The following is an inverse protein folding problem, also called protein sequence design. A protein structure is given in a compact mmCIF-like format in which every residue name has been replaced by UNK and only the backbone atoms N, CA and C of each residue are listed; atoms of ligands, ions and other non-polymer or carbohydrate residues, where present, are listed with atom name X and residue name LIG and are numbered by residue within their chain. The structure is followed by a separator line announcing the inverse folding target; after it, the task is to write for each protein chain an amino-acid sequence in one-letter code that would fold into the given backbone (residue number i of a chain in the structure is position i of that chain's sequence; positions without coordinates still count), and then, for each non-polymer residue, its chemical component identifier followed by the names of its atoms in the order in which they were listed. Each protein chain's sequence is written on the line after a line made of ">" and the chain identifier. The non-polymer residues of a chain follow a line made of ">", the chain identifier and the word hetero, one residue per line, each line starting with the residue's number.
data_IF_949480503238
#
_entry.id   IF_949480503238
#
_cell.length_a   1.000
_cell.length_b   1.000
_cell.length_c   1.000
_cell.angle_alpha   90.00
_cell.angle_beta   90.00
_cell.angle_gamma   90.00
#
_symmetry.space_group_name_H-M   'P 1'
#
loop_
_entity.id
_entity.type
_entity.pdbx_description
1 polymer ?
#
# COMPACT_ATOMS: atom_id res chain seq x y z
N UNK A 1 41.47 -9.54 79.05
CA UNK A 1 40.61 -9.82 78.12
C UNK A 1 41.19 -10.06 77.24
N UNK A 2 40.41 -11.47 76.99
CA UNK A 2 40.86 -12.64 75.67
C UNK A 2 39.85 -12.02 74.43
N UNK A 3 40.77 -11.48 73.76
CA UNK A 3 40.88 -10.45 72.53
C UNK A 3 40.16 -11.52 71.33
N UNK A 4 39.03 -11.85 70.94
CA UNK A 4 38.14 -12.52 70.02
C UNK A 4 39.47 -12.93 68.60
N UNK A 5 40.01 -13.93 68.60
CA UNK A 5 40.93 -14.26 67.51
C UNK A 5 40.27 -14.71 66.52
N UNK A 6 38.52 -15.02 66.48
CA UNK A 6 37.96 -14.91 65.36
C UNK A 6 37.30 -14.02 64.90
N UNK A 7 37.12 -12.68 65.17
CA UNK A 7 36.68 -11.33 64.70
C UNK A 7 37.34 -10.78 63.52
N UNK A 8 38.75 -11.08 63.90
CA UNK A 8 39.21 -10.69 62.24
C UNK A 8 38.79 -11.93 60.90
N UNK A 9 38.79 -12.98 61.10
CA UNK A 9 38.00 -14.29 60.04
C UNK A 9 36.66 -13.60 59.98
N UNK A 10 35.69 -13.35 60.77
CA UNK A 10 34.26 -13.21 60.65
C UNK A 10 34.01 -11.85 59.52
N UNK A 11 35.12 -10.80 59.87
CA UNK A 11 34.86 -9.32 58.78
C UNK A 11 35.63 -9.92 57.52
N UNK A 12 36.42 -10.67 57.47
CA UNK A 12 37.35 -11.38 56.27
C UNK A 12 36.32 -12.07 55.83
N UNK A 13 35.46 -12.91 56.10
CA UNK A 13 34.23 -14.14 55.61
C UNK A 13 33.18 -13.28 55.17
N UNK A 14 32.31 -12.20 55.85
CA UNK A 14 31.45 -10.99 55.23
C UNK A 14 32.20 -9.92 54.35
N UNK A 15 33.37 -9.84 54.15
CA UNK A 15 33.86 -8.88 53.63
C UNK A 15 33.79 -9.47 52.01
N UNK A 16 34.74 -11.15 52.38
CA UNK A 16 34.30 -11.68 51.21
C UNK A 16 32.85 -11.83 50.35
N UNK A 17 31.71 -12.20 51.26
CA UNK A 17 30.55 -13.03 50.57
C UNK A 17 30.15 -11.66 49.91
N UNK A 18 30.21 -10.51 50.33
CA UNK A 18 29.67 -9.09 50.05
C UNK A 18 30.27 -8.74 48.52
N UNK A 19 31.88 -9.29 48.41
CA UNK A 19 32.40 -9.49 47.16
C UNK A 19 31.99 -10.53 46.28
N UNK A 20 31.92 -11.73 46.69
CA UNK A 20 31.46 -12.85 45.96
C UNK A 20 29.76 -12.01 45.34
N UNK A 21 28.64 -11.37 46.04
CA UNK A 21 27.73 -11.17 46.24
C UNK A 21 27.70 -9.73 44.97
N UNK A 22 28.30 -9.07 45.16
CA UNK A 22 28.65 -8.46 44.01
C UNK A 22 29.08 -8.67 42.71
N UNK A 23 30.13 -9.74 42.75
CA UNK A 23 30.14 -10.04 41.55
C UNK A 23 29.29 -10.93 41.01
N UNK A 24 28.69 -12.13 41.66
CA UNK A 24 27.69 -12.35 41.31
C UNK A 24 26.39 -12.20 40.26
N UNK A 25 26.18 -10.91 40.44
CA UNK A 25 25.31 -9.79 39.59
C UNK A 25 26.05 -9.63 38.14
N UNK A 26 27.00 -9.83 37.89
CA UNK A 26 27.47 -9.32 36.82
C UNK A 26 28.06 -10.49 36.11
N UNK A 27 27.69 -11.92 36.68
CA UNK A 27 27.80 -13.06 35.87
C UNK A 27 27.09 -13.68 35.18
N UNK A 28 25.77 -13.10 35.52
CA UNK A 28 23.94 -13.59 34.46
C UNK A 28 23.86 -13.03 34.00
N UNK A 29 23.07 -12.79 32.37
CA UNK A 29 22.37 -11.89 31.76
C UNK A 29 21.66 -13.62 31.37
N UNK A 30 20.38 -12.67 30.74
CA UNK A 30 18.90 -13.17 30.05
C UNK A 30 19.16 -12.28 28.75
N UNK A 31 19.20 -13.10 27.62
CA UNK A 31 18.97 -12.74 26.05
C UNK A 31 17.29 -12.92 26.12
N UNK A 32 16.38 -12.29 25.75
CA UNK A 32 14.89 -12.46 25.60
C UNK A 32 14.67 -12.98 23.84
N UNK A 33 13.71 -13.81 23.59
CA UNK A 33 13.60 -14.28 22.88
C UNK A 33 13.44 -12.93 21.07
N UNK A 34 13.46 -12.32 21.16
CA UNK A 34 13.68 -11.13 20.18
C UNK A 34 14.79 -10.33 20.19
N UNK A 35 15.89 -10.75 20.77
CA UNK A 35 17.00 -10.18 20.87
C UNK A 35 18.29 -11.19 20.50
N UNK A 36 19.64 -10.75 20.66
CA UNK A 36 20.73 -11.41 20.10
C UNK A 36 21.89 -10.84 20.72
N UNK A 37 22.80 -11.63 21.58
CA UNK A 37 23.46 -10.69 22.35
C UNK A 37 25.49 -11.36 21.45
N UNK A 38 26.15 -10.41 21.31
CA UNK A 38 27.15 -10.45 21.32
C UNK A 38 28.65 -10.30 22.63
N UNK A 39 29.72 -11.04 22.43
CA UNK A 39 30.35 -10.63 23.42
C UNK A 39 31.51 -10.18 23.51
N UNK A 40 31.97 -9.29 23.80
CA UNK A 40 33.91 -8.49 24.08
C UNK A 40 34.31 -8.67 25.01
N UNK A 41 35.62 -9.80 24.50
CA UNK A 41 36.43 -10.38 25.83
C UNK A 41 37.50 -9.24 25.97
N UNK A 42 37.83 -9.07 26.85
CA UNK A 42 38.26 -7.72 27.34
C UNK A 42 40.08 -8.30 27.71
N UNK A 43 40.01 -9.50 27.88
CA UNK A 43 41.09 -10.02 28.10
C UNK A 43 41.76 -11.27 27.24
N UNK A 44 41.39 -11.46 25.78
CA UNK A 44 41.22 -12.67 24.67
C UNK A 44 41.34 -11.66 23.39
N UNK A 45 40.20 -12.63 22.81
CA UNK A 45 40.26 -12.54 21.53
C UNK A 45 39.65 -10.96 20.57
N UNK A 46 38.80 -10.39 21.92
CA UNK A 46 38.46 -9.34 21.39
C UNK A 46 37.32 -9.56 21.09
N UNK A 47 36.35 -8.90 20.42
CA UNK A 47 34.83 -9.08 19.44
C UNK A 47 34.69 -10.15 18.81
N UNK A 48 33.70 -11.23 19.90
CA UNK A 48 33.46 -12.30 18.62
C UNK A 48 32.34 -12.04 17.80
N UNK A 49 32.66 -11.78 16.11
CA UNK A 49 32.10 -11.82 15.51
C UNK A 49 30.81 -12.78 15.19
N UNK A 50 31.33 -14.08 15.20
CA UNK A 50 30.66 -15.31 14.45
C UNK A 50 29.53 -16.11 15.42
N UNK A 51 30.58 -15.87 16.79
CA UNK A 51 29.46 -16.68 17.83
C UNK A 51 28.72 -15.46 18.42
N UNK A 52 27.17 -15.28 17.71
CA UNK A 52 26.19 -14.61 18.32
C UNK A 52 25.08 -15.84 19.40
N UNK A 53 25.16 -15.17 20.36
CA UNK A 53 24.56 -15.70 21.88
C UNK A 53 23.25 -15.59 21.04
N UNK A 54 22.46 -16.93 21.30
CA UNK A 54 20.86 -17.19 20.83
C UNK A 54 19.97 -16.45 22.32
N UNK A 55 18.98 -16.76 22.10
CA UNK A 55 18.15 -15.83 23.43
C UNK A 55 18.23 -17.19 24.96
N UNK A 56 17.98 -17.02 25.87
CA UNK A 56 18.14 -18.05 26.99
C UNK A 56 18.84 -16.96 27.98
N UNK A 57 19.30 -17.94 29.54
CA UNK A 57 19.92 -17.67 30.13
C UNK A 57 21.25 -17.78 29.62
N UNK A 58 22.25 -17.34 30.37
CA UNK A 58 23.73 -17.51 29.71
C UNK A 58 24.61 -16.42 30.96
N UNK A 59 26.18 -17.09 30.89
CA UNK A 59 26.95 -16.47 32.02
C UNK A 59 28.11 -16.13 31.16
N UNK A 60 28.68 -15.15 31.88
CA UNK A 60 29.93 -14.13 31.10
C UNK A 60 30.77 -13.90 32.46
N UNK A 61 31.98 -13.97 32.36
CA UNK A 61 32.82 -13.49 33.08
C UNK A 61 32.98 -11.79 33.14
N UNK A 62 33.02 -11.38 34.63
CA UNK A 62 32.73 -10.25 35.42
C UNK A 62 33.48 -9.67 34.42
N UNK A 63 34.72 -9.06 33.30
CA UNK A 63 35.16 -7.91 32.91
C UNK A 63 34.89 -8.64 31.37
N UNK A 64 34.02 -9.05 30.94
CA UNK A 64 33.19 -9.12 29.32
C UNK A 64 32.21 -8.14 29.18
N UNK A 65 32.51 -7.85 28.16
CA UNK A 65 30.92 -6.84 27.88
C UNK A 65 29.59 -7.63 26.98
N UNK A 66 28.93 -7.47 27.63
CA UNK A 66 27.81 -7.84 26.56
C UNK A 66 26.92 -7.34 25.83
N UNK A 67 26.72 -7.51 24.66
CA UNK A 67 25.96 -6.30 24.09
C UNK A 67 24.74 -6.57 23.20
N UNK A 68 23.68 -6.47 23.86
CA UNK A 68 22.31 -6.93 23.59
C UNK A 68 21.60 -6.11 22.35
N UNK A 69 21.14 -6.87 21.17
CA UNK A 69 20.40 -6.23 19.92
C UNK A 69 19.11 -7.08 19.93
N UNK A 70 18.53 -5.86 19.79
CA UNK A 70 16.75 -6.67 19.01
C UNK A 70 16.63 -6.87 18.07
N UNK A 71 16.49 -8.19 17.22
CA UNK A 71 16.84 -8.42 15.73
C UNK A 71 14.75 -8.60 15.44
N UNK A 72 13.68 -8.34 16.09
CA UNK A 72 12.81 -7.78 15.29
C UNK A 72 12.57 -6.74 14.46
N UNK A 73 11.56 -7.25 13.60
CA UNK A 73 11.47 -5.95 12.82
C UNK A 73 10.88 -4.48 13.77
N UNK A 74 11.70 -3.62 13.23
CA UNK A 74 11.73 -1.94 14.26
C UNK A 74 11.16 -0.75 13.23
N UNK A 75 10.59 0.14 13.76
CA UNK A 75 10.18 1.23 12.61
C UNK A 75 10.57 2.37 13.29
N UNK A 76 11.22 3.46 12.55
CA UNK A 76 11.69 4.39 12.64
C UNK A 76 11.58 5.93 11.46
N UNK A 77 10.91 6.89 12.10
CA UNK A 77 10.10 7.90 11.12
C UNK A 77 11.19 8.64 11.20
N UNK A 78 11.22 9.53 9.80
CA UNK A 78 11.96 10.26 9.30
C UNK A 78 11.40 11.50 8.97
N UNK A 79 11.69 12.70 9.20
CA UNK A 79 11.29 13.85 8.23
C UNK A 79 12.42 14.56 7.90
N UNK A 80 11.90 15.14 6.38
CA UNK A 80 13.00 15.62 5.58
C UNK A 80 12.44 16.60 4.50
N UNK A 81 13.30 17.42 4.25
CA UNK A 81 13.33 18.73 3.08
C UNK A 81 13.77 17.73 2.14
N UNK A 82 13.44 17.94 0.82
CA UNK A 82 14.39 17.06 -0.52
C UNK A 82 13.72 18.25 -1.75
N UNK A 83 13.90 18.25 -3.23
CA UNK A 83 14.14 18.81 -4.22
C UNK A 83 13.61 17.69 -5.36
N UNK A 84 12.61 18.34 -5.68
CA UNK A 84 12.09 17.78 -6.38
C UNK A 84 13.19 17.62 -8.05
N UNK A 85 12.56 16.90 -9.19
CA UNK A 85 13.12 16.90 -10.41
C UNK A 85 13.33 18.39 -11.00
N UNK A 86 12.60 19.20 -10.81
CA UNK A 86 12.89 21.00 -11.11
C UNK A 86 13.53 21.57 -9.93
N UNK A 87 13.73 21.32 -8.82
CA UNK A 87 14.51 22.02 -7.68
C UNK A 87 13.15 22.40 -6.87
N UNK A 88 12.04 22.15 -7.09
CA UNK A 88 10.92 22.38 -5.84
C UNK A 88 11.13 21.95 -4.62
N UNK A 89 11.06 22.66 -3.43
CA UNK A 89 11.43 21.76 -1.97
C UNK A 89 10.02 21.12 -1.53
N UNK A 90 10.18 19.91 -1.46
CA UNK A 90 9.06 19.04 -0.88
C UNK A 90 9.77 18.99 0.12
N UNK A 91 8.25 18.94 1.58
CA UNK A 91 8.75 18.19 2.58
C UNK A 91 7.99 16.79 2.75
N UNK A 92 8.90 15.92 3.66
CA UNK A 92 8.56 14.06 3.32
C UNK A 92 8.50 13.84 4.59
N UNK A 93 7.48 13.28 4.65
CA UNK A 93 7.45 12.07 6.13
C UNK A 93 7.54 10.86 5.39
N UNK A 94 8.54 10.09 6.13
CA UNK A 94 8.69 8.79 5.68
C UNK A 94 9.00 8.01 7.21
N UNK A 95 8.21 6.59 7.12
CA UNK A 95 8.54 5.39 8.21
C UNK A 95 9.39 4.23 6.97
N UNK A 96 10.83 4.19 7.95
CA UNK A 96 11.68 3.26 7.17
C UNK A 96 11.61 1.48 8.36
N UNK A 97 11.10 0.53 7.98
CA UNK A 97 10.73 -0.71 8.75
C UNK A 97 11.97 -1.60 8.43
N UNK A 98 13.07 -1.86 9.16
CA UNK A 98 13.85 -2.90 9.13
C UNK A 98 14.17 -3.52 10.47
N UNK A 99 14.60 -4.42 9.98
CA UNK A 99 15.62 -5.77 10.99
C UNK A 99 17.45 -6.23 10.09
N UNK A 100 17.92 -6.51 11.80
CA UNK A 100 19.55 -6.73 11.77
C UNK A 100 18.69 -7.83 11.14
N UNK A 101 20.37 -9.12 10.49
CA UNK A 101 20.73 -10.70 10.19
C UNK A 101 20.89 -10.79 11.82
N UNK A 102 20.00 -11.94 12.25
CA UNK A 102 20.30 -12.43 13.51
C UNK A 102 21.57 -12.66 13.68
N UNK A 103 21.89 -13.71 12.59
CA UNK A 103 23.28 -14.22 12.93
C UNK A 103 25.03 -13.51 12.67
N UNK A 104 24.62 -12.37 11.81
CA UNK A 104 25.34 -10.92 11.45
C UNK A 104 25.56 -9.83 12.28
N UNK A 105 24.93 -9.96 13.68
CA UNK A 105 24.78 -8.78 14.67
C UNK A 105 26.16 -8.26 14.65
N UNK A 106 27.19 -9.56 15.42
CA UNK A 106 28.44 -9.64 15.51
C UNK A 106 29.04 -7.71 14.20
N UNK A 107 28.95 -8.17 13.55
CA UNK A 107 29.75 -7.59 12.15
C UNK A 107 28.94 -6.32 12.05
N UNK A 108 27.73 -5.73 12.70
CA UNK A 108 27.27 -4.98 12.78
C UNK A 108 27.87 -4.18 13.86
N UNK A 109 27.85 -4.93 15.31
CA UNK A 109 28.56 -4.07 15.85
C UNK A 109 30.33 -3.85 15.47
N UNK A 110 30.70 -4.38 14.83
CA UNK A 110 32.57 -4.03 14.76
C UNK A 110 31.99 -2.33 13.95
N UNK A 111 31.32 -2.43 13.46
CA UNK A 111 31.20 -1.40 11.81
C UNK A 111 30.63 -0.13 12.66
N UNK A 112 29.14 -0.46 13.36
CA UNK A 112 28.60 0.66 13.85
C UNK A 112 28.05 1.07 15.14
N UNK A 113 28.71 -0.04 16.45
CA UNK A 113 28.18 -0.50 17.54
C UNK A 113 26.62 -0.30 17.66
N UNK A 114 26.55 -0.25 19.05
CA UNK A 114 25.17 -0.01 19.03
C UNK A 114 23.93 1.27 18.34
N UNK A 115 25.24 2.35 18.18
CA UNK A 115 24.16 3.22 17.04
C UNK A 115 23.72 2.92 15.72
N UNK A 116 23.73 2.06 15.35
CA UNK A 116 23.57 1.57 13.50
C UNK A 116 22.32 2.29 13.21
N UNK A 117 21.34 2.38 14.04
CA UNK A 117 20.32 3.40 13.39
C UNK A 117 20.48 4.76 12.28
N UNK A 118 21.26 5.14 13.63
CA UNK A 118 21.66 6.79 13.32
C UNK A 118 22.71 6.68 12.72
N UNK A 119 23.62 5.98 12.49
CA UNK A 119 24.91 5.98 11.80
C UNK A 119 24.33 5.31 10.44
N UNK A 120 23.76 4.11 10.28
CA UNK A 120 23.67 3.77 8.67
C UNK A 120 22.18 3.63 8.72
N UNK A 121 21.19 3.51 8.84
CA UNK A 121 19.74 2.80 8.23
C UNK A 121 19.08 4.64 8.21
N UNK A 122 19.44 5.70 9.49
CA UNK A 122 18.92 6.97 9.12
C UNK A 122 19.66 8.11 7.43
N UNK A 123 20.68 7.94 7.96
CA UNK A 123 21.22 8.52 6.54
C UNK A 123 21.46 7.93 5.06
N UNK A 124 21.57 6.43 5.11
CA UNK A 124 21.25 5.98 4.37
C UNK A 124 19.70 5.74 3.31
N UNK A 125 18.64 5.98 4.34
CA UNK A 125 17.45 5.96 3.77
C UNK A 125 16.93 7.60 3.42
N UNK A 126 18.04 8.33 4.20
CA UNK A 126 18.16 10.07 3.69
C UNK A 126 18.36 9.39 2.10
N UNK A 127 19.31 9.42 2.22
CA UNK A 127 19.81 9.20 0.74
C UNK A 127 20.01 9.02 -0.03
N UNK A 128 19.08 8.02 -0.12
CA UNK A 128 17.79 7.35 -0.68
C UNK A 128 16.62 7.98 -1.57
N UNK A 129 16.17 8.49 -0.58
CA UNK A 129 14.90 9.57 -0.43
C UNK A 129 15.38 10.68 -1.40
N UNK A 130 16.22 11.41 -1.09
CA UNK A 130 17.07 12.62 -1.51
C UNK A 130 17.23 12.12 -3.33
N UNK A 131 17.68 11.06 -3.53
CA UNK A 131 18.23 10.35 -4.77
C UNK A 131 17.03 10.19 -5.75
N UNK A 132 15.98 9.61 -5.08
CA UNK A 132 14.99 9.03 -5.99
C UNK A 132 13.94 10.10 -6.24
N UNK A 133 13.33 10.90 -5.27
CA UNK A 133 12.86 12.03 -5.12
C UNK A 133 13.43 13.24 -6.18
N UNK A 134 14.84 13.29 -6.74
CA UNK A 134 15.24 14.62 -7.26
C UNK A 134 15.07 13.82 -9.10
N UNK A 135 14.70 12.39 -9.19
CA UNK A 135 14.20 11.85 -10.45
C UNK A 135 12.49 12.09 -10.74
N UNK A 136 12.04 12.45 -10.30
CA UNK A 136 10.38 12.60 -10.10
C UNK A 136 10.03 14.02 -10.01
N UNK A 137 9.13 14.57 -10.43
CA UNK A 137 8.58 16.10 -10.61
C UNK A 137 7.50 15.82 -9.16
N UNK A 138 7.47 16.90 -8.62
CA UNK A 138 6.43 16.69 -7.46
C UNK A 138 4.92 16.33 -8.05
N UNK A 139 4.61 16.05 -8.88
CA UNK A 139 2.84 15.84 -9.66
C UNK A 139 3.11 14.45 -9.56
N UNK A 140 3.97 13.84 -9.95
CA UNK A 140 4.46 11.96 -10.27
C UNK A 140 4.32 11.94 -8.63
N UNK A 141 4.92 12.67 -7.88
CA UNK A 141 5.59 11.68 -6.98
C UNK A 141 3.92 12.16 -5.79
N UNK A 142 3.12 12.93 -5.73
CA UNK A 142 2.17 12.99 -5.23
C UNK A 142 1.19 12.49 -5.56
N UNK A 143 0.86 12.01 -6.83
CA UNK A 143 -0.31 11.39 -7.33
C UNK A 143 0.10 9.83 -8.53
N UNK A 144 0.63 9.96 -9.44
CA UNK A 144 0.69 9.15 -10.39
C UNK A 144 1.25 7.81 -10.02
N UNK A 145 2.84 8.61 -9.44
CA UNK A 145 3.69 7.13 -9.53
C UNK A 145 4.40 7.37 -8.08
N UNK A 146 3.06 7.30 -7.11
CA UNK A 146 4.04 7.54 -5.50
C UNK A 146 4.19 5.90 -4.93
N UNK A 147 3.66 4.66 -5.67
CA UNK A 147 4.20 3.24 -5.46
C UNK A 147 5.66 3.30 -6.21
N UNK A 148 5.80 3.46 -7.31
CA UNK A 148 6.77 3.30 -7.80
C UNK A 148 8.09 4.06 -7.47
N UNK A 149 7.59 5.34 -7.03
CA UNK A 149 8.75 6.27 -5.88
C UNK A 149 9.05 5.24 -4.52
N UNK A 150 8.11 4.72 -4.18
CA UNK A 150 8.47 3.88 -2.73
C UNK A 150 9.04 2.74 -3.31
N UNK A 151 8.75 1.61 -4.34
CA UNK A 151 9.45 0.70 -4.31
C UNK A 151 10.98 1.02 -4.68
N UNK A 152 11.09 2.22 -5.67
CA UNK A 152 12.02 2.82 -5.94
C UNK A 152 13.44 2.97 -4.92
N UNK A 153 12.78 3.66 -3.76
CA UNK A 153 13.69 3.98 -2.78
C UNK A 153 14.09 2.77 -1.96
N UNK A 154 12.73 1.85 -1.74
CA UNK A 154 12.91 0.54 -0.80
C UNK A 154 14.02 -0.15 -1.68
N UNK A 155 14.09 -0.46 -2.78
CA UNK A 155 15.25 -1.20 -3.43
C UNK A 155 16.42 -0.39 -3.42
N UNK A 156 16.93 0.59 -3.67
CA UNK A 156 18.27 1.70 -3.43
C UNK A 156 18.71 1.49 -2.00
N UNK A 157 17.60 1.54 -1.27
CA UNK A 157 18.42 1.40 0.05
C UNK A 157 18.37 -0.06 0.42
N UNK A 158 17.74 -0.64 0.58
CA UNK A 158 17.74 -2.48 0.91
C UNK A 158 18.95 -2.54 -0.14
N UNK A 159 19.90 -2.71 -0.89
CA UNK A 159 20.95 -2.51 -2.07
C UNK A 159 22.58 -2.53 -0.62
N UNK A 160 21.54 -1.25 -0.23
CA UNK A 160 23.15 -0.66 0.73
C UNK A 160 22.94 -1.29 2.34
N UNK A 161 22.14 -1.54 2.53
CA UNK A 161 21.53 -1.80 3.78
C UNK A 161 21.84 -3.40 4.14
N UNK A 162 21.78 -4.09 2.94
CA UNK A 162 21.91 -5.69 2.89
C UNK A 162 23.22 -6.06 3.20
N UNK A 163 24.10 -5.38 2.14
CA UNK A 163 25.42 -5.19 2.18
C UNK A 163 26.21 -5.20 4.04
N UNK A 164 25.55 -4.37 4.50
CA UNK A 164 26.05 -4.03 5.79
C UNK A 164 24.98 -4.43 7.27
N UNK A 165 24.32 -6.18 6.39
CA UNK A 165 23.81 -7.20 7.24
C UNK A 165 22.25 -6.60 7.52
N UNK A 166 21.72 -5.78 7.47
CA UNK A 166 20.36 -5.26 7.68
C UNK A 166 19.48 -5.40 6.26
N UNK A 167 18.10 -5.59 6.98
CA UNK A 167 17.01 -6.45 5.95
C UNK A 167 16.33 -4.88 6.12
N UNK A 168 15.97 -4.47 5.30
CA UNK A 168 14.75 -3.34 5.09
C UNK A 168 13.28 -4.16 4.55
N UNK A 169 12.55 -4.11 5.74
CA UNK A 169 11.56 -5.12 5.58
C UNK A 169 10.36 -4.09 4.44
N UNK A 170 10.33 -2.63 5.14
CA UNK A 170 9.17 -1.60 4.09
C UNK A 170 9.64 -0.15 3.82
N UNK A 171 9.70 0.48 3.25
CA UNK A 171 9.63 1.91 3.54
C UNK A 171 8.60 2.87 2.79
N UNK A 172 7.85 3.68 3.88
CA UNK A 172 6.63 3.73 3.73
C UNK A 172 6.59 5.64 3.85
N UNK A 173 6.21 6.02 2.36
CA UNK A 173 5.99 7.79 2.42
C UNK A 173 4.42 7.88 3.31
N UNK A 174 4.58 8.42 4.46
CA UNK A 174 3.29 8.75 5.43
C UNK A 174 2.17 10.20 4.51
N UNK A 175 3.00 11.13 4.75
CA UNK A 175 2.77 12.20 4.26
C UNK A 175 3.92 12.97 3.35
N UNK A 176 3.35 13.73 2.03
CA UNK A 176 3.85 14.34 1.35
C UNK A 176 3.40 15.87 1.16
N UNK A 177 4.14 16.82 1.76
CA UNK A 177 3.89 18.18 1.93
C UNK A 177 4.26 18.89 0.45
N UNK A 178 3.42 19.97 0.25
CA UNK A 178 4.09 20.75 -1.17
C UNK A 178 3.81 22.24 -0.75
N UNK A 179 4.24 23.01 -1.27
CA UNK A 179 4.14 24.77 -1.09
C UNK A 179 2.82 24.67 -1.71
N UNK A 180 1.94 25.68 -1.01
CA UNK A 180 0.27 25.92 -1.04
C UNK A 180 0.07 26.14 -2.50
N UNK A 181 0.44 27.40 -3.16
CA UNK A 181 0.22 27.40 -4.67
C UNK A 181 0.68 26.45 -4.92
N UNK A 182 1.59 25.75 -5.18
CA UNK A 182 1.99 24.40 -5.98
C UNK A 182 0.98 23.34 -6.04
N UNK A 183 0.46 22.98 -4.89
CA UNK A 183 -0.32 21.81 -4.32
C UNK A 183 -1.36 22.11 -4.69
N UNK A 184 -1.91 23.63 -5.06
CA UNK A 184 -3.29 24.38 -5.96
C UNK A 184 -3.06 24.45 -7.86
N UNK A 185 -2.41 24.38 -7.85
CA UNK A 185 -2.06 24.34 -9.44
C UNK A 185 -1.76 22.92 -9.93
N UNK A 186 -1.21 21.98 -8.89
CA UNK A 186 -1.44 20.37 -9.43
C UNK A 186 -2.88 19.47 -9.32
N UNK A 187 -3.40 20.21 -8.05
CA UNK A 187 -4.64 20.09 -8.09
C UNK A 187 -5.98 20.44 -8.94
N UNK A 188 -6.06 21.94 -9.73
CA UNK A 188 -6.33 21.87 -10.66
C UNK A 188 -6.35 21.81 -11.91
N UNK A 189 -4.77 20.94 -12.30
CA UNK A 189 -4.63 20.72 -13.27
C UNK A 189 -4.95 19.44 -13.46
N UNK A 190 -5.17 18.18 -12.28
CA UNK A 190 -5.67 16.89 -12.42
C UNK A 190 -7.24 17.38 -12.38
N UNK A 191 -8.44 18.07 -11.84
CA UNK A 191 -9.27 18.19 -11.94
C UNK A 191 -9.61 18.33 -13.40
N UNK A 192 -9.17 19.44 -13.89
CA UNK A 192 -9.28 19.43 -15.97
C UNK A 192 -8.87 18.38 -16.63
N UNK A 193 -7.70 17.50 -16.15
CA UNK A 193 -7.80 16.46 -16.64
C UNK A 193 -8.80 15.35 -16.19
N UNK A 194 -9.10 15.06 -15.51
CA UNK A 194 -10.32 14.41 -14.97
C UNK A 194 -11.73 15.04 -15.83
N UNK A 195 -11.79 16.07 -15.96
CA UNK A 195 -13.35 17.06 -16.54
C UNK A 195 -12.70 16.47 -18.31
N UNK A 196 -11.73 16.41 -18.87
CA UNK A 196 -11.62 16.08 -20.06
C UNK A 196 -11.89 15.20 -20.45
N UNK A 197 -11.22 13.85 -19.82
CA UNK A 197 -11.59 12.41 -19.60
C UNK A 197 -13.17 12.19 -19.48
N UNK A 198 -13.69 12.89 -18.58
CA UNK A 198 -15.09 12.51 -18.45
C UNK A 198 -16.19 12.58 -19.97
N UNK A 199 -15.59 13.90 -20.44
CA UNK A 199 -16.39 15.06 -21.84
C UNK A 199 -15.91 13.63 -22.88
N UNK A 200 -14.27 12.98 -23.21
CA UNK A 200 -14.33 12.25 -23.92
C UNK A 200 -15.14 10.92 -24.07
N UNK A 201 -15.92 10.16 -22.36
CA UNK A 201 -16.23 9.32 -22.42
C UNK A 201 -17.67 9.80 -23.19
N UNK A 202 -18.35 11.03 -22.40
CA UNK A 202 -20.00 11.91 -22.95
C UNK A 202 -20.15 11.30 -24.64
N UNK A 203 -18.89 11.90 -25.23
CA UNK A 203 -18.70 11.80 -26.93
C UNK A 203 -19.00 10.43 -26.83
N UNK A 204 -17.89 10.04 -27.21
CA UNK A 204 -18.50 8.18 -26.92
C UNK A 204 -19.44 7.64 -26.83
N UNK A 205 -19.92 7.67 -25.77
CA UNK A 205 -21.39 7.57 -25.22
C UNK A 205 -22.55 7.86 -26.58
N UNK A 206 -22.35 8.79 -26.55
CA UNK A 206 -23.38 9.99 -27.31
C UNK A 206 -23.38 8.95 -28.80
N UNK A 207 -21.91 8.71 -29.65
CA UNK A 207 -21.56 8.04 -30.53
C UNK A 207 -21.84 6.99 -30.34
N UNK A 208 -22.20 6.18 -29.58
CA UNK A 208 -22.55 4.79 -29.60
C UNK A 208 -24.17 4.76 -29.43
N UNK A 209 -24.40 5.76 -28.84
CA UNK A 209 -26.41 5.60 -28.74
C UNK A 209 -26.72 5.90 -29.88
N UNK A 210 -26.11 7.28 -30.71
CA UNK A 210 -26.52 7.31 -32.42
C UNK A 210 -26.06 6.18 -32.91
N UNK A 211 -25.41 5.78 -32.85
CA UNK A 211 -25.00 4.47 -33.82
C UNK A 211 -26.81 3.28 -33.51
N UNK A 212 -26.25 2.72 -32.21
CA UNK A 212 -27.71 2.13 -32.11
C UNK A 212 -28.82 2.79 -32.83
N UNK A 213 -29.29 3.66 -32.61
CA UNK A 213 -30.63 4.53 -33.19
C UNK A 213 -30.90 4.36 -34.81
N UNK A 214 -29.48 4.03 -35.22
CA UNK A 214 -29.29 3.73 -36.62
C UNK A 214 -29.58 2.99 -37.09
N UNK A 215 -28.60 2.05 -37.06
CA UNK A 215 -29.25 0.32 -36.56
C UNK A 215 -30.44 0.19 -35.97
N UNK A 216 -31.19 0.52 -35.46
CA UNK A 216 -32.42 0.31 -34.89
C UNK A 216 -33.32 1.00 -35.88
N UNK A 217 -33.22 1.85 -36.60
CA UNK A 217 -33.83 2.45 -37.91
C UNK A 217 -33.70 1.80 -38.68
N UNK A 218 -32.61 1.04 -39.19
CA UNK A 218 -32.32 0.84 -40.38
C UNK A 218 -33.17 -0.51 -40.01
N UNK A 219 -33.18 -1.29 -39.29
CA UNK A 219 -33.75 -2.33 -38.96
C UNK A 219 -35.06 -2.37 -39.11
N UNK A 220 -35.83 -1.21 -38.11
CA UNK A 220 -37.08 -0.89 -38.13
C UNK A 220 -37.25 -1.14 -39.95
N UNK A 221 -36.37 0.10 -40.59
CA UNK A 221 -37.42 0.17 -42.33
C UNK A 221 -36.92 -1.12 -43.33
N UNK A 222 -36.24 -1.99 -43.05
CA UNK A 222 -35.82 -3.01 -43.12
C UNK A 222 -37.55 -4.61 -42.73
N UNK A 223 -37.36 -3.91 -41.69
CA UNK A 223 -38.97 -5.19 -41.17
C UNK A 223 -40.14 -4.25 -42.14
N UNK A 224 -39.94 -2.64 -41.91
CA UNK A 224 -41.15 -2.60 -42.53
C UNK A 224 -41.19 -3.03 -44.32
N UNK A 225 -39.99 -3.15 -44.97
CA UNK A 225 -40.18 -2.77 -46.10
C UNK A 225 -40.05 -4.59 -46.63
N UNK A 226 -40.03 -5.17 -45.58
CA UNK A 226 -40.10 -6.54 -45.73
C UNK A 226 -41.99 -7.41 -45.90
N UNK A 227 -42.50 -6.58 -44.76
CA UNK A 227 -43.89 -6.56 -44.50
C UNK A 227 -44.39 -6.00 -45.59
N UNK A 228 -44.71 -4.72 -46.14
CA UNK A 228 -44.79 -4.32 -47.42
C UNK A 228 -44.76 -4.91 -48.56
N UNK A 229 -43.83 -5.90 -49.14
CA UNK A 229 -43.65 -6.87 -49.82
C UNK A 229 -44.41 -8.22 -49.45
N UNK A 230 -44.45 -8.15 -48.55
CA UNK A 230 -45.14 -9.56 -47.94
C UNK A 230 -46.46 -9.23 -48.10
N UNK A 231 -47.18 -7.98 -47.70
CA UNK A 231 -48.43 -7.67 -47.56
C UNK A 231 -49.19 -7.47 -48.94
N UNK A 232 -50.33 -8.80 -49.28
CA UNK A 232 -51.34 -9.02 -50.22
C UNK A 232 -52.02 -8.57 -49.68
N UNK A 233 -53.18 -8.17 -50.86
CA UNK A 233 -54.57 -7.68 -50.42
C UNK A 233 -55.38 -8.72 -49.59
N UNK A 234 -55.07 -10.45 -49.74
CA UNK A 234 -55.97 -11.42 -49.51
C UNK A 234 -55.32 -11.55 -48.01
N UNK A 235 -53.79 -10.89 -47.75
CA UNK A 235 -53.68 -11.66 -46.45
C UNK A 235 -53.78 -10.28 -45.58
N UNK A 236 -53.95 -8.58 -45.44
CA UNK A 236 -54.52 -7.57 -45.18
C UNK A 236 -55.66 -8.59 -44.43
N UNK A 237 -57.13 -8.87 -45.66
CA UNK A 237 -58.07 -9.14 -45.64
C UNK A 237 -58.23 -10.43 -44.97
N UNK A 238 -57.40 -11.14 -44.50
CA UNK A 238 -57.14 -12.54 -44.07
C UNK A 238 -57.01 -12.29 -42.14
N UNK A 239 -55.70 -11.32 -42.07
CA UNK A 239 -55.31 -10.41 -40.85
C UNK A 239 -56.66 -9.49 -40.40
N UNK A 240 -57.26 -8.83 -40.90
CA UNK A 240 -58.78 -8.42 -40.86
C UNK A 240 -59.26 -9.00 -39.98
N UNK A 241 -60.00 -10.26 -40.82
CA UNK A 241 -60.85 -10.41 -39.89
C UNK A 241 -60.09 -11.76 -38.58
N UNK A 242 -59.17 -11.75 -38.54
CA UNK A 242 -58.78 -12.60 -37.44
C UNK A 242 -58.49 -11.67 -36.38
N UNK A 243 -58.27 -10.53 -36.36
CA UNK A 243 -58.24 -9.11 -35.72
C UNK A 243 -59.81 -9.19 -35.38
N UNK A 244 -60.51 -9.19 -36.15
CA UNK A 244 -62.28 -9.09 -35.78
C UNK A 244 -62.53 -10.01 -35.01
N UNK A 245 -62.61 -11.48 -34.89
CA UNK A 245 -62.83 -12.87 -34.33
C UNK A 245 -61.44 -12.39 -33.13
N UNK A 246 -60.76 -12.35 -32.91
CA UNK A 246 -60.06 -11.86 -31.18
C UNK A 246 -61.01 -10.87 -30.59
N UNK A 247 -61.12 -9.68 -31.39
CA UNK A 247 -62.15 -8.91 -30.75
C UNK A 247 -63.46 -9.59 -30.18
N UNK A 248 -64.36 -10.26 -30.74
CA UNK A 248 -65.51 -10.85 -30.97
C UNK A 248 -65.23 -12.17 -29.60
N UNK A 249 -63.96 -12.70 -29.35
CA UNK A 249 -63.71 -13.12 -27.78
C UNK A 249 -63.19 -12.40 -26.92
N UNK A 250 -63.06 -11.15 -26.88
CA UNK A 250 -63.08 -10.31 -25.96
C UNK A 250 -64.15 -10.14 -24.83
N UNK A 251 -63.69 -10.65 -23.84
CA UNK A 251 -64.94 -10.37 -22.58
C UNK A 251 -65.36 -9.36 -22.30
N UNK A 252 -64.55 -8.00 -22.48
CA UNK A 252 -64.93 -6.53 -22.90
C UNK A 252 -65.44 -5.94 -23.79
N UNK A 253 -66.15 -6.74 -24.76
CA UNK A 253 -66.67 -5.85 -25.93
C UNK A 253 -67.58 -5.06 -25.99
N UNK A 254 -66.55 -3.87 -26.16
CA UNK A 254 -67.38 -2.67 -26.27
C UNK A 254 -67.96 -2.57 -27.94
N UNK A 255 -69.10 -2.41 -28.69
CA UNK A 255 -69.55 -2.50 -29.90
C UNK A 255 -68.83 -1.90 -30.59
N UNK A 256 -68.26 -2.42 -31.18
CA UNK A 256 -67.24 -2.18 -32.76
C UNK A 256 -68.09 -1.97 -33.84
N UNK A 257 -68.25 -1.09 -34.81
CA UNK A 257 -69.16 -0.92 -35.85
C UNK A 257 -67.76 -1.05 -36.84
N UNK A 258 -67.73 -1.83 -37.49
CA UNK A 258 -66.78 -1.71 -38.43
C UNK A 258 -67.55 -1.45 -40.16
N UNK A 259 -67.22 -0.20 -40.24
CA UNK A 259 -67.93 0.79 -41.38
C UNK A 259 -66.56 0.17 -42.74
N UNK A 260 -67.74 -0.23 -43.56
CA UNK A 260 -66.98 -0.52 -44.53
C UNK A 260 -66.19 0.87 -45.72
N UNK A 261 -65.01 2.20 -45.03
CA UNK A 261 -64.65 2.71 -46.01
C UNK A 261 -63.58 2.19 -46.52
N UNK A 262 -63.38 3.48 -47.60
CA UNK A 262 -62.39 3.02 -49.00
C UNK A 262 -61.11 2.05 -48.59
N UNK A 263 -60.64 2.24 -47.44
CA UNK A 263 -60.01 2.05 -46.94
C UNK A 263 -59.34 0.99 -45.67
N UNK A 264 -60.94 0.18 -45.33
CA UNK A 264 -60.59 -1.01 -44.38
C UNK A 264 -60.42 -0.68 -43.26
N UNK A 265 -60.58 0.46 -42.50
CA UNK A 265 -59.75 0.62 -41.08
C UNK A 265 -61.03 0.77 -40.18
N UNK A 266 -61.45 -0.03 -39.28
CA UNK A 266 -62.32 0.14 -38.19
C UNK A 266 -62.41 1.21 -37.37
N UNK A 267 -63.13 1.79 -37.20
CA UNK A 267 -63.53 3.63 -36.52
C UNK A 267 -64.18 2.67 -35.03
N UNK A 268 -63.36 2.94 -33.60
CA UNK A 268 -63.74 2.77 -32.38
C UNK A 268 -64.39 3.91 -32.13
N UNK A 269 -65.46 3.73 -31.99
CA UNK A 269 -66.93 4.62 -31.27
C UNK A 269 -66.54 4.30 -29.84
N UNK A 270 -65.79 5.30 -28.99
CA UNK A 270 -65.80 4.91 -27.81
C UNK A 270 -67.04 5.58 -26.53
N UNK A 271 -67.64 4.80 -26.16
CA UNK A 271 -68.87 5.81 -25.54
C UNK A 271 -68.42 6.27 -23.82
N UNK A 272 -68.35 7.23 -23.77
CA UNK A 272 -68.13 7.72 -22.15
C UNK A 272 -68.82 7.08 -21.24
#
# INVERSE_FOLDING_TARGET
>A
MKGNRFLPFIILGVIALFVIAGISSSLFYTVQADERAVIFYKFGSGLDKENVIQPGFHTKAPWNDVYIYTVRETATDENMDVLDKNGLPIHVDVTVRFFPVPEKIGYIHEKFNRGYVNTLIIPEARSAVRQVMGRYTAEEIYSTKRAEVENTIKSECENILSQNNVHMAALLIRSIQLPEQIRVAIQNKLQQEQEALAYQFRLEKEKSEAERKRIQAEGEARANNIINNSLTDKLLKMRGIEATLELAKSPNSKVVVVGSGKDGLPMILGNN
#
